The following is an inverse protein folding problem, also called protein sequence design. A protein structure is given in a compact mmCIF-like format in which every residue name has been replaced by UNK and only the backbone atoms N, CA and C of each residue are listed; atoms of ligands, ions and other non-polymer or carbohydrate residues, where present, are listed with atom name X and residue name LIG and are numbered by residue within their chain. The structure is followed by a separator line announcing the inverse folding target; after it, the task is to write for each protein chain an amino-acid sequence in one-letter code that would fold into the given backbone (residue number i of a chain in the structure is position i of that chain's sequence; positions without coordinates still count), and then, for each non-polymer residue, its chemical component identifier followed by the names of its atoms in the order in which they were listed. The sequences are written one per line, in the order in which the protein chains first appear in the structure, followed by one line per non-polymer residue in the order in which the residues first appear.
data_IF_799089322129
#
_entry.id   IF_799089322129
#
_cell.length_a   1.000
_cell.length_b   1.000
_cell.length_c   1.000
_cell.angle_alpha   90.00
_cell.angle_beta   90.00
_cell.angle_gamma   90.00
#
_symmetry.space_group_name_H-M   'P 1'
#
loop_
_entity.id
_entity.type
_entity.pdbx_description
1 polymer ?
#
# COMPACT_ATOMS: atom_id res chain seq x y z
N UNK A 1 9.48 -3.71 -3.09
CA UNK A 1 9.74 -3.05 -2.11
C UNK A 1 9.34 -3.51 -0.51
N UNK A 2 9.99 -2.52 0.56
CA UNK A 2 9.33 -2.81 1.94
C UNK A 2 8.24 -2.83 2.16
N UNK A 3 7.34 -3.05 3.37
CA UNK A 3 6.13 -2.02 4.05
C UNK A 3 6.24 -0.98 3.87
N UNK A 4 7.57 -0.24 4.25
CA UNK A 4 7.37 0.84 4.68
C UNK A 4 7.87 1.51 3.19
N UNK A 5 8.51 1.59 2.12
CA UNK A 5 8.42 2.10 1.25
C UNK A 5 7.48 1.88 0.54
N UNK A 6 6.64 0.95 0.43
CA UNK A 6 5.23 1.18 -0.11
C UNK A 6 4.24 2.23 0.64
N UNK A 7 3.96 2.25 1.75
CA UNK A 7 3.49 3.82 2.91
C UNK A 7 4.04 4.64 2.24
N UNK A 8 5.80 5.04 2.42
CA UNK A 8 6.35 6.03 2.14
C UNK A 8 5.83 6.78 0.45
N UNK A 9 6.06 5.76 -0.93
CA UNK A 9 5.16 6.42 -1.79
C UNK A 9 4.27 6.66 -2.02
N UNK A 10 3.44 5.85 -1.59
CA UNK A 10 1.62 5.53 -1.54
C UNK A 10 1.07 7.25 -0.76
N UNK A 11 1.82 7.71 0.20
CA UNK A 11 1.36 8.76 1.46
C UNK A 11 2.44 9.74 0.66
N UNK A 12 2.99 10.22 -0.33
CA UNK A 12 4.03 11.11 -0.57
C UNK A 12 3.05 11.30 -1.95
N UNK A 13 2.88 10.45 -3.22
CA UNK A 13 1.97 10.79 -3.75
C UNK A 13 0.42 11.30 -3.72
N UNK A 14 -0.43 10.63 -2.72
CA UNK A 14 -1.28 11.02 -2.42
C UNK A 14 -1.32 12.56 -1.57
N UNK A 15 -0.11 12.74 -0.54
CA UNK A 15 0.07 14.24 -0.05
C UNK A 15 0.01 15.46 -1.28
N UNK A 16 0.66 15.09 -2.39
CA UNK A 16 1.00 15.84 -3.47
C UNK A 16 -0.44 15.62 -4.40
N UNK A 17 -0.91 15.20 -4.84
CA UNK A 17 -2.64 14.56 -5.21
C UNK A 17 -3.21 15.84 -4.45
N UNK A 18 -3.54 15.42 -2.92
CA UNK A 18 -4.67 16.42 -2.44
C UNK A 18 -4.14 17.69 -2.18
N UNK A 19 -3.07 18.15 -2.38
CA UNK A 19 -2.57 19.97 -2.33
C UNK A 19 -2.98 20.28 -3.94
N UNK A 20 -2.23 19.31 -5.02
CA UNK A 20 -2.72 20.00 -6.35
C UNK A 20 -4.16 19.80 -6.64
N UNK A 21 -4.99 18.69 -6.17
CA UNK A 21 -6.30 18.43 -7.06
C UNK A 21 -7.29 19.81 -5.74
N UNK A 22 -7.15 19.62 -4.81
CA UNK A 22 -7.71 20.04 -3.02
C UNK A 22 -7.34 21.17 -2.50
N UNK A 23 -6.44 21.65 -2.92
CA UNK A 23 -5.66 23.06 -2.13
C UNK A 23 -5.62 22.37 -0.56
N UNK A 24 -5.65 21.34 -0.07
CA UNK A 24 -5.76 21.18 1.06
C UNK A 24 -4.48 19.83 1.37
N UNK A 25 -4.29 19.95 3.05
CA UNK A 25 -3.12 18.61 3.07
C UNK A 25 -4.58 17.24 3.36
N UNK A 26 -3.92 15.85 3.35
CA UNK A 26 -4.34 15.00 3.93
C UNK A 26 -4.99 15.05 5.31
N UNK A 27 -6.57 14.53 5.35
CA UNK A 27 -7.38 14.08 6.39
C UNK A 27 -7.04 13.30 6.92
N UNK A 28 -7.00 13.36 8.21
CA UNK A 28 -7.04 11.50 8.79
C UNK A 28 -7.82 10.58 8.58
N UNK A 29 -9.22 10.49 7.90
CA UNK A 29 -9.33 9.17 7.34
C UNK A 29 -8.75 9.16 6.19
N UNK A 30 -8.35 10.06 5.11
CA UNK A 30 -7.36 9.55 4.38
C UNK A 30 -6.28 9.44 4.43
N UNK A 31 -5.06 9.65 5.45
CA UNK A 31 -4.19 9.35 5.41
C UNK A 31 -4.07 7.79 5.93
N UNK A 32 -5.36 7.46 6.80
CA UNK A 32 -5.54 5.73 7.46
C UNK A 32 -5.76 5.21 6.04
N UNK A 33 -6.47 5.58 5.13
CA UNK A 33 -7.22 4.90 3.84
C UNK A 33 -6.06 4.61 2.76
N UNK A 34 -5.16 5.95 2.58
CA UNK A 34 -3.85 5.52 1.99
C UNK A 34 -2.98 4.84 2.64
N UNK A 35 -2.79 4.31 3.84
CA UNK A 35 -2.01 3.71 4.33
C UNK A 35 -2.25 2.14 4.37
N UNK A 36 -3.83 1.80 4.53
CA UNK A 36 -4.42 1.00 4.39
C UNK A 36 -4.47 0.74 2.88
N UNK A 37 -4.59 0.98 1.76
CA UNK A 37 -4.39 1.04 0.40
C UNK A 37 -2.97 0.37 -0.61
N UNK A 38 -1.74 1.24 0.71
CA UNK A 38 0.01 1.06 0.59
C UNK A 38 0.22 -0.53 1.03
N UNK A 39 -0.88 -1.27 1.67
CA UNK A 39 -0.83 -2.53 2.61
C UNK A 39 -1.70 -3.79 1.89
N UNK A 40 -2.55 -3.26 1.41
CA UNK A 40 -3.97 -4.21 0.89
C UNK A 40 -3.76 -5.51 -0.12
N UNK A 41 -2.77 -5.50 -1.05
CA UNK A 41 -2.39 -5.63 -2.09
C UNK A 41 -0.94 -7.16 -1.21
N UNK A 42 -0.08 -6.86 -0.65
CA UNK A 42 0.19 -7.45 0.38
C UNK A 42 -0.47 -8.25 0.83
N UNK A 43 -1.32 -7.89 1.86
CA UNK A 43 -2.25 -8.31 3.17
C UNK A 43 -3.45 -9.47 2.50
N UNK A 44 -3.43 -9.31 1.01
CA UNK A 44 -4.21 -10.27 0.48
C UNK A 44 -3.54 -11.57 -0.40
N UNK A 45 -2.63 -10.88 -1.19
CA UNK A 45 -1.66 -12.25 -1.74
C UNK A 45 -1.14 -13.30 -0.98
N UNK A 46 -0.32 -12.62 -0.11
CA UNK A 46 1.07 -13.26 0.59
C UNK A 46 0.21 -14.31 1.00
N UNK A 47 -0.47 -13.99 2.04
CA UNK A 47 -1.42 -15.25 3.02
C UNK A 47 -2.09 -16.08 1.78
N UNK A 48 -2.58 -15.42 0.70
CA UNK A 48 -2.76 -16.57 0.05
C UNK A 48 -2.24 -17.51 -0.85
N UNK A 49 -0.83 -17.46 -1.13
CA UNK A 49 0.38 -17.82 -1.48
C UNK A 49 0.75 -18.67 -0.48
N UNK A 50 1.19 -18.36 0.33
CA UNK A 50 2.49 -18.11 1.31
C UNK A 50 1.63 -19.87 2.39
N UNK A 51 0.85 -19.41 2.36
CA UNK A 51 -0.19 -19.58 4.05
C UNK A 51 -1.21 -21.04 3.18
N UNK A 52 -1.94 -20.44 2.63
CA UNK A 52 -2.79 -21.19 2.08
C UNK A 52 -2.76 -22.38 0.32
N UNK A 53 -1.96 -21.33 0.28
CA UNK A 53 -1.53 -22.19 -1.48
C UNK A 53 -2.33 -22.07 -2.24
N UNK A 54 -3.26 -20.91 -2.43
CA UNK A 54 -4.34 -20.83 -3.30
C UNK A 54 -4.18 -20.10 -4.77
N UNK A 55 -2.70 -19.03 -4.31
CA UNK A 55 -2.64 -18.18 -5.45
C UNK A 55 -1.08 -18.94 -5.84
N UNK A 56 -0.51 -18.65 -7.09
CA UNK A 56 0.56 -18.91 -7.77
C UNK A 56 1.37 -18.33 -7.14
N UNK A 57 1.26 -16.96 -6.98
CA UNK A 57 2.46 -16.71 -5.79
C UNK A 57 2.05 -15.17 -4.94
N UNK A 58 2.72 -14.71 -4.36
CA UNK A 58 2.94 -13.59 -3.45
C UNK A 58 2.86 -11.98 -4.03
N UNK A 59 2.46 -12.19 -5.44
CA UNK A 59 2.24 -11.55 -6.37
C UNK A 59 1.52 -11.76 -7.66
N UNK A 60 0.02 -11.72 -7.59
CA UNK A 60 -0.40 -12.21 -8.42
C UNK A 60 -2.02 -11.51 -8.68
N UNK A 61 -2.76 -12.08 -7.13
CA UNK A 61 -4.61 -11.58 -7.36
C UNK A 61 -4.49 -9.99 -7.53
N UNK A 62 -4.34 -9.95 -5.77
CA UNK A 62 -4.62 -8.28 -5.86
C UNK A 62 -2.77 -7.16 -5.84
N UNK A 63 -2.34 -8.36 -6.12
CA UNK A 63 -0.78 -6.87 -7.33
C UNK A 63 -1.52 -6.72 -8.80
N UNK A 64 -2.44 -7.49 -9.25
CA UNK A 64 -2.86 -6.95 -10.81
C UNK A 64 -3.40 -5.52 -11.09
N UNK A 65 -3.17 -5.03 -12.24
CA UNK A 65 -4.15 -3.96 -12.46
C UNK A 65 -5.46 -3.76 -12.45
N UNK A 66 -5.92 -5.39 -13.16
CA UNK A 66 -7.46 -5.66 -13.39
C UNK A 66 -7.75 -5.97 -11.89
N UNK A 67 -7.64 -6.27 -10.83
CA UNK A 67 -8.22 -6.90 -9.63
C UNK A 67 -8.13 -5.33 -8.95
N UNK A 68 -7.41 -4.41 -9.08
CA UNK A 68 -7.27 -3.33 -8.66
C UNK A 68 -8.12 -1.97 -8.90
N UNK A 69 -8.32 -2.09 -10.34
CA UNK A 69 -9.04 -1.33 -11.08
C UNK A 69 -10.50 -1.90 -10.43
N UNK A 70 -11.03 -3.01 -10.21
CA UNK A 70 -12.53 -3.50 -9.71
C UNK A 70 -12.32 -3.20 -8.80
N UNK A 71 -11.66 -3.26 -7.40
CA UNK A 71 -11.81 -2.93 -6.20
C UNK A 71 -11.87 -1.75 -5.80
N UNK A 72 -10.85 -0.72 -6.60
CA UNK A 72 -11.19 0.66 -6.31
C UNK A 72 -12.44 1.16 -6.92
N UNK A 73 -12.91 0.73 -8.16
CA UNK A 73 -14.19 1.12 -8.59
C UNK A 73 -15.21 1.03 -7.58
N UNK A 74 -15.46 -0.53 -7.03
CA UNK A 74 -16.26 -0.29 -6.22
C UNK A 74 -16.14 0.01 -5.04
N UNK A 75 -15.12 0.53 -4.28
CA UNK A 75 -15.01 1.26 -2.92
C UNK A 75 -15.18 2.17 -3.47
N UNK A 76 -14.84 3.38 -4.45
CA UNK A 76 -14.81 4.67 -4.61
C UNK A 76 -16.73 4.38 -5.10
N UNK A 77 -17.19 3.66 -5.90
CA UNK A 77 -18.42 3.74 -6.31
C UNK A 77 -19.62 4.05 -4.46
N UNK A 78 -19.09 2.90 -3.63
CA UNK A 78 -19.60 2.95 -2.63
C UNK A 78 -19.61 4.02 -2.01
N UNK A 79 -18.56 4.68 -1.57
CA UNK A 79 -17.72 5.76 -0.97
C UNK A 79 -18.57 7.09 -1.14
N UNK A 80 -18.53 7.40 -2.34
CA UNK A 80 -19.45 8.56 -2.84
C UNK A 80 -20.99 8.63 -2.42
N UNK A 81 -21.37 7.64 -2.54
CA UNK A 81 -23.04 7.70 -1.92
C UNK A 81 -23.13 7.76 -0.63
N UNK A 82 -21.89 8.06 0.57
CA UNK A 82 -21.49 8.52 2.00
C UNK A 82 -20.98 9.60 2.11
N UNK A 83 -20.51 10.56 1.22
CA UNK A 83 -19.83 11.06 1.62
C UNK A 83 -18.11 10.76 1.92
N UNK A 84 -17.58 9.79 1.55
CA UNK A 84 -16.43 9.07 1.90
C UNK A 84 -15.64 9.27 0.55
N UNK A 85 -15.56 9.60 -0.62
CA UNK A 85 -15.06 10.17 -1.42
C UNK A 85 -13.61 10.31 -1.62
N UNK A 86 -12.95 11.19 -0.50
CA UNK A 86 -11.77 11.16 -0.25
C UNK A 86 -10.65 10.36 0.21
N UNK A 87 -11.28 9.57 1.25
CA UNK A 87 -10.62 8.58 2.07
C UNK A 87 -10.90 7.46 0.57
N UNK A 88 -11.50 7.30 -0.33
CA UNK A 88 -11.88 6.47 -0.71
C UNK A 88 -10.57 6.38 -2.13
N UNK A 89 -10.71 7.76 -2.78
CA UNK A 89 -9.55 8.41 -3.37
C UNK A 89 -7.85 7.85 -3.02
N UNK A 90 -7.82 8.18 -1.76
CA UNK A 90 -6.92 7.64 -1.00
C UNK A 90 -6.69 6.35 -0.72
N UNK A 91 -7.15 5.72 -0.29
CA UNK A 91 -7.20 3.98 -0.81
C UNK A 91 -6.30 4.06 -2.34
N UNK A 92 -7.45 4.19 -3.06
CA UNK A 92 -7.64 4.01 -4.55
C UNK A 92 -5.68 3.78 -5.04
N UNK A 93 -5.34 5.38 -4.65
CA UNK A 93 -3.55 6.01 -5.17
C UNK A 93 -2.95 4.95 -3.62
N UNK A 94 -2.91 5.10 -2.62
CA UNK A 94 -2.19 3.56 -2.02
C UNK A 94 -1.85 2.52 -2.45
N UNK A 95 -3.01 2.00 -2.99
CA UNK A 95 -3.54 0.60 -4.10
C UNK A 95 -2.58 0.48 -5.25
N UNK A 96 -2.70 1.30 -5.65
CA UNK A 96 -2.19 1.68 -7.19
C UNK A 96 -0.65 2.07 -7.39
N UNK A 97 -0.33 2.58 -6.32
CA UNK A 97 0.66 3.04 -5.98
C UNK A 97 2.19 1.71 -5.63
N UNK A 98 1.31 0.63 -4.71
CA UNK A 98 2.00 -0.77 -4.66
C UNK A 98 2.44 -1.12 -5.69
N UNK A 99 1.67 -1.91 -6.96
CA UNK A 99 1.97 -2.64 -7.81
C UNK A 99 3.00 -2.31 -8.66
N UNK A 100 3.18 -0.89 -8.66
CA UNK A 100 4.03 0.16 -9.24
C UNK A 100 5.48 0.49 -9.00
N UNK A 101 5.47 0.53 -7.41
CA UNK A 101 6.43 0.31 -6.78
C UNK A 101 7.33 -0.84 -6.50
N UNK A 102 6.65 -2.00 -6.61
CA UNK A 102 7.12 -3.53 -6.93
C UNK A 102 7.54 -3.66 -8.24
N UNK A 103 6.89 -3.48 -9.44
CA UNK A 103 7.67 -3.51 -10.83
C UNK A 103 8.75 -2.57 -10.75
N UNK A 104 9.32 -1.36 -10.04
CA UNK A 104 10.53 -1.02 -10.04
C UNK A 104 11.98 -1.66 -10.59
N UNK A 105 11.69 -2.75 -9.28
CA UNK A 105 13.63 -3.32 -9.08
C UNK A 105 13.44 -3.87 -9.85
N UNK A 106 12.60 -5.07 -10.88
CA UNK A 106 12.50 -5.73 -12.18
C UNK A 106 12.76 -5.18 -13.42
N UNK A 107 11.67 -3.88 -13.82
CA UNK A 107 12.17 -2.75 -14.50
C UNK A 107 13.29 -2.39 -15.07
N UNK A 108 13.94 -1.95 -13.96
CA UNK A 108 15.67 -1.42 -13.77
C UNK A 108 16.81 -2.63 -13.76
N UNK A 109 16.24 -4.01 -13.56
CA UNK A 109 17.03 -4.83 -14.06
C UNK A 109 16.84 -5.86 -15.49
N UNK A 110 16.06 -4.96 -15.97
CA UNK A 110 15.54 -5.71 -17.28
C UNK A 110 15.16 -6.91 -17.25
N UNK A 111 14.15 -7.47 -15.75
CA UNK A 111 13.63 -8.78 -15.38
C UNK A 111 12.02 -9.14 -16.30
N UNK A 112 11.85 -8.17 -16.86
CA UNK A 112 10.33 -7.74 -17.68
C UNK A 112 9.26 -9.08 -17.10
N UNK A 113 9.56 -10.11 -17.05
CA UNK A 113 9.10 -11.37 -16.62
C UNK A 113 8.39 -11.54 -15.24
N UNK A 114 9.10 -10.78 -14.47
CA UNK A 114 8.64 -10.43 -12.92
C UNK A 114 7.30 -9.10 -12.94
N UNK A 115 7.90 -8.63 -14.09
CA UNK A 115 6.43 -7.24 -14.06
C UNK A 115 5.36 -7.81 -14.77
N UNK A 116 5.02 -8.99 -15.24
CA UNK A 116 3.97 -9.71 -15.62
C UNK A 116 3.07 -9.88 -14.93
N UNK A 117 2.78 -9.90 -13.51
CA UNK A 117 1.77 -9.92 -12.29
C UNK A 117 0.65 -9.10 -12.68
N UNK A 118 1.38 -8.11 -13.30
CA UNK A 118 0.13 -6.25 -13.73
C UNK A 118 -0.96 -6.89 -14.25
N UNK A 119 -0.71 -7.68 -14.91
CA UNK A 119 -1.69 -8.52 -16.41
C UNK A 119 -2.17 -9.85 -15.44
N UNK A 120 -2.04 -10.37 -14.24
CA UNK A 120 -2.52 -11.37 -13.65
C UNK A 120 -4.44 -11.33 -13.91
N UNK A 121 -4.59 -12.28 -14.39
CA UNK A 121 -4.54 -13.84 -14.99
C UNK A 121 -4.52 -14.28 -16.45
N UNK A 122 -4.32 -12.62 -17.04
CA UNK A 122 -3.77 -13.30 -18.77
C UNK A 122 -2.64 -13.14 -18.90
N UNK A 123 -1.57 -12.71 -17.91
CA UNK A 123 -0.31 -13.14 -18.51
C UNK A 123 0.10 -14.27 -17.38
N UNK A 124 0.88 -14.95 -18.25
CA UNK A 124 1.45 -15.96 -17.43
C UNK A 124 2.54 -15.55 -16.34
N UNK A 125 2.55 -16.28 -15.26
CA UNK A 125 3.49 -15.38 -14.08
C UNK A 125 4.77 -16.54 -14.57
N UNK A 126 6.08 -16.09 -14.15
CA UNK A 126 7.37 -16.74 -13.88
C UNK A 126 7.15 -17.58 -12.61
N UNK A 127 7.25 -19.06 -12.59
CA UNK A 127 7.60 -20.26 -11.63
C UNK A 127 8.43 -19.04 -10.04
N UNK A 128 7.30 -18.75 -9.38
CA UNK A 128 7.85 -18.38 -7.89
C UNK A 128 7.97 -19.46 -7.03
N UNK A 129 9.04 -18.97 -6.08
CA UNK A 129 9.20 -19.88 -5.32
C UNK A 129 8.62 -19.56 -4.11
N UNK A 130 7.00 -20.17 -3.97
CA UNK A 130 6.57 -20.25 -2.38
C UNK A 130 6.46 -19.82 -0.89
N UNK A 131 7.94 -20.87 -1.06
CA UNK A 131 7.89 -21.22 -0.01
C UNK A 131 8.84 -20.26 1.15
N UNK A 132 9.42 -18.81 0.62
CA UNK A 132 9.70 -18.06 1.64
C UNK A 132 8.91 -17.38 2.19
N UNK A 133 8.73 -17.03 3.29
CA UNK A 133 7.58 -16.34 4.41
C UNK A 133 8.32 -14.97 4.86
N UNK A 134 7.50 -13.31 5.07
CA UNK A 134 8.20 -12.32 5.70
C UNK A 134 9.13 -12.59 6.44
N UNK A 135 9.03 -13.32 7.51
CA UNK A 135 10.14 -13.81 8.68
C UNK A 135 11.89 -14.25 7.98
N UNK A 136 11.27 -14.99 7.61
CA UNK A 136 12.96 -15.51 5.87
C UNK A 136 13.48 -14.31 5.31
N UNK A 137 12.91 -13.66 4.67
CA UNK A 137 13.20 -12.29 4.16
C UNK A 137 13.82 -10.85 4.72
N UNK A 138 13.14 -11.33 6.01
CA UNK A 138 13.62 -10.15 7.23
C UNK A 138 15.04 -10.68 8.24
N UNK A 139 15.39 -11.80 7.98
CA UNK A 139 16.20 -12.20 8.52
C UNK A 139 17.52 -12.24 7.59
N UNK A 140 16.85 -12.34 6.15
CA UNK A 140 18.01 -12.21 5.07
C UNK A 140 18.22 -10.82 4.69
N UNK A 141 17.31 -9.47 5.58
CA UNK A 141 18.07 -7.97 5.35
C UNK A 141 19.24 -7.62 4.84
N UNK A 142 19.46 -7.29 3.84
CA UNK A 142 20.75 -6.29 3.15
C UNK A 142 20.03 -5.09 2.78
N UNK A 143 21.22 -4.07 3.24
CA UNK A 143 21.03 -2.61 3.06
C UNK A 143 21.46 -2.54 1.35
N UNK A 144 20.53 -2.86 0.49
CA UNK A 144 21.03 -2.46 -0.56
C UNK A 144 20.48 -1.01 -1.72
N UNK A 145 21.39 -0.41 -2.13
CA UNK A 145 21.11 0.75 -2.97
C UNK A 145 19.46 1.59 -2.73
N UNK A 146 19.04 0.02 -3.45
CA UNK A 146 17.49 0.44 -3.46
C UNK A 146 16.88 0.40 -1.90
N UNK A 147 16.98 -0.35 -1.32
CA UNK A 147 16.41 -0.37 0.35
C UNK A 147 17.07 1.25 1.23
N UNK A 148 17.98 1.98 0.60
CA UNK A 148 18.54 3.21 1.08
C UNK A 148 18.13 4.12 0.22
N UNK A 149 17.28 3.85 -0.88
CA UNK A 149 16.11 4.85 -1.53
C UNK A 149 15.23 4.89 -1.21
N UNK A 150 14.54 3.57 -0.51
CA UNK A 150 13.50 3.67 0.61
C UNK A 150 13.34 4.19 1.75
N UNK A 151 14.45 4.24 2.30
CA UNK A 151 14.90 4.74 3.49
C UNK A 151 14.10 6.57 3.59
N UNK A 152 15.10 7.13 1.81
CA UNK A 152 15.35 8.32 1.53
C UNK A 152 13.37 9.08 1.26
N UNK A 153 12.90 7.68 0.53
CA UNK A 153 11.38 8.24 0.48
C UNK A 153 10.77 8.22 1.76
N UNK A 154 11.28 7.09 3.13
CA UNK A 154 10.21 7.45 4.40
C UNK A 154 10.90 8.54 4.80
N UNK A 155 12.07 8.83 4.68
CA UNK A 155 12.11 10.09 5.76
C UNK A 155 11.57 11.48 5.06
N UNK A 156 11.47 11.56 3.40
CA UNK A 156 10.47 12.40 3.15
C UNK A 156 9.24 12.36 3.26
N UNK A 157 8.37 11.04 3.25
CA UNK A 157 7.20 10.97 3.78
C UNK A 157 7.09 11.78 5.13
N UNK A 158 8.03 11.15 6.27
CA UNK A 158 8.33 11.85 7.57
C UNK A 158 7.98 13.18 7.66
N UNK A 159 8.48 14.11 6.97
CA UNK A 159 8.87 15.78 6.86
C UNK A 159 7.61 15.95 5.93
N UNK A 160 6.64 15.70 5.05
CA UNK A 160 5.33 15.99 4.27
C UNK A 160 4.66 15.46 5.50
N UNK A 161 5.03 14.21 6.84
CA UNK A 161 3.47 14.15 7.11
C UNK A 161 3.27 15.26 8.43
N UNK A 162 5.12 15.23 8.83
CA UNK A 162 4.80 16.41 9.98
C UNK A 162 4.52 18.29 9.34
N UNK A 163 4.58 17.85 8.21
CA UNK A 163 4.00 19.48 7.77
C UNK A 163 2.71 19.34 6.90
N UNK A 164 1.99 18.00 7.19
CA UNK A 164 0.52 18.07 6.78
C UNK A 164 -0.06 17.85 8.46
N UNK A 165 0.54 17.87 9.74
CA UNK A 165 -0.10 18.24 10.53
C UNK A 165 -0.32 16.44 11.43
N UNK A 166 0.47 16.15 11.01
CA UNK A 166 0.33 14.66 11.50
C UNK A 166 -1.45 13.84 11.29
N UNK A 167 -2.04 13.89 10.00
CA UNK A 167 -3.14 13.29 10.25
C UNK A 167 -2.94 11.70 10.49
N UNK A 168 -4.27 11.47 11.46
CA UNK A 168 -4.43 9.94 11.77
C UNK A 168 -3.61 10.30 12.73
N UNK A 169 -3.28 10.58 13.81
CA UNK A 169 -2.54 10.03 14.86
C UNK A 169 -3.69 11.15 16.26
N UNK A 170 -4.62 11.66 15.86
CA UNK A 170 -5.60 12.42 17.03
C UNK A 170 -6.50 11.34 16.85
N UNK A 171 -6.67 10.80 16.36
CA UNK A 171 -7.66 9.58 15.93
C UNK A 171 -7.36 8.28 16.86
N UNK A 172 -6.34 7.58 16.47
CA UNK A 172 -5.83 6.73 17.48
C UNK A 172 -5.79 6.81 18.54
N UNK A 173 -5.45 8.21 19.26
CA UNK A 173 -5.43 8.55 20.31
C UNK A 173 -7.20 8.84 21.35
N UNK A 174 -7.81 9.04 20.45
CA UNK A 174 -9.54 9.15 20.48
C UNK A 174 -9.88 8.08 20.28
N UNK A 175 -9.49 6.74 19.78
CA UNK A 175 -9.90 5.38 19.63
C UNK A 175 -9.35 4.81 21.59
N UNK A 176 -7.97 4.93 21.62
CA UNK A 176 -7.24 4.22 22.91
C UNK A 176 -8.30 5.49 24.33
N UNK A 177 -8.41 6.11 24.24
CA UNK A 177 -9.19 6.80 25.32
C UNK A 177 -10.32 6.38 25.60
N UNK A 178 -11.41 6.22 24.29
CA UNK A 178 -12.80 5.63 24.63
C UNK A 178 -12.70 3.69 25.13
N UNK A 179 -12.04 3.63 24.38
CA UNK A 179 -11.60 1.91 25.30
C UNK A 179 -11.48 1.98 26.50
N UNK A 180 -10.85 3.36 27.13
CA UNK A 180 -10.48 3.08 28.21
C UNK A 180 -11.31 3.19 29.28
N UNK A 181 -12.49 4.08 29.23
CA UNK A 181 -13.55 4.61 29.50
C UNK A 181 -14.53 3.33 29.48
N UNK A 182 -14.76 2.57 28.35
CA UNK A 182 -15.58 1.36 28.45
C UNK A 182 -15.54 0.27 29.28
N UNK A 183 -14.14 0.34 29.58
CA UNK A 183 -13.29 -0.86 30.52
C UNK A 183 -13.46 -0.15 32.23
N UNK A 184 -14.05 0.64 32.35
CA UNK A 184 -14.61 1.38 34.12
C UNK A 184 -15.64 1.65 33.96
N UNK A 185 -16.92 1.38 33.55
CA UNK A 185 -17.86 1.24 33.56
C UNK A 185 -18.46 -0.09 33.40
#
# INVERSE_FOLDING_TARGET
MWPWGHLAVGYLVYTALSRWRFGRTPSAGAAIAVAVGTQFPDLVDKPLAWTFHVLPSGRSFAHSLLTATIICTLIYAYARRHGLARPALAFAVGYITHPFADALSPLLGGEYAYVRYLGWPVLDQPAYDTSMGFAIHLLDFELTPLVAFEFLLVALAVLAWLRDGRPGLGALRGWYRSQRSGSES
#
